data_IF_982818033349
#
_entry.id   IF_982818033349
#
_cell.length_a   1.000
_cell.length_b   1.000
_cell.length_c   1.000
_cell.angle_alpha   90.00
_cell.angle_beta   90.00
_cell.angle_gamma   90.00
#
_symmetry.space_group_name_H-M   'P 1'
#
loop_
_entity.id
_entity.type
_entity.pdbx_description
1 polymer ?
#
# COMPACT_ATOMS: atom_id res chain seq x y z
N UNK A 1 -17.53 -4.35 -11.24
CA UNK A 1 -16.68 -4.97 -11.10
C UNK A 1 -15.35 -5.31 -11.75
N UNK A 2 -15.49 -6.27 -13.27
CA UNK A 2 -14.47 -6.41 -14.27
C UNK A 2 -13.25 -5.96 -14.68
N UNK A 3 -14.28 -4.13 -15.08
CA UNK A 3 -13.09 -2.91 -15.55
C UNK A 3 -12.30 -2.43 -14.84
N UNK A 4 -12.92 -2.27 -13.64
CA UNK A 4 -12.06 -1.57 -12.23
C UNK A 4 -10.86 -2.82 -11.94
N UNK A 5 -10.93 -4.04 -11.40
CA UNK A 5 -10.09 -5.15 -11.16
C UNK A 5 -8.94 -5.26 -12.36
N UNK A 6 -9.39 -5.12 -13.50
CA UNK A 6 -8.68 -5.16 -14.95
C UNK A 6 -7.74 -3.62 -14.72
N UNK A 7 -7.89 -2.68 -13.84
CA UNK A 7 -7.72 -1.47 -14.21
C UNK A 7 -6.14 -1.69 -13.07
N UNK A 8 -6.48 -2.50 -11.91
CA UNK A 8 -5.01 -2.88 -11.31
C UNK A 8 -4.19 -3.62 -11.73
N UNK A 9 -4.93 -4.83 -12.71
CA UNK A 9 -3.84 -5.67 -13.06
C UNK A 9 -2.97 -4.49 -14.13
N UNK A 10 -3.89 -3.33 -14.94
CA UNK A 10 -2.67 -3.03 -16.13
C UNK A 10 -2.59 -1.58 -15.32
N UNK A 11 -2.61 -1.51 -13.43
CA UNK A 11 -1.50 -0.33 -13.25
C UNK A 11 -1.16 -0.86 -12.32
N UNK A 12 -0.30 -2.07 -11.53
CA UNK A 12 0.08 -2.24 -10.14
C UNK A 12 0.21 -1.66 -9.74
N UNK A 13 0.63 -0.40 -9.87
CA UNK A 13 1.35 0.90 -8.82
C UNK A 13 -0.01 1.69 -8.01
N UNK A 14 -1.37 0.80 -8.48
CA UNK A 14 -2.70 2.15 -8.25
C UNK A 14 -2.83 1.14 -7.01
N UNK A 15 -2.43 -0.43 -7.04
CA UNK A 15 -2.88 -1.44 -6.00
C UNK A 15 -1.82 -1.19 -5.08
N UNK A 16 -0.86 -1.26 -5.64
CA UNK A 16 0.41 -1.06 -4.33
C UNK A 16 0.02 0.26 -3.71
N UNK A 17 -0.37 0.97 -4.09
CA UNK A 17 -0.42 2.64 -3.41
C UNK A 17 -1.53 2.21 -2.35
N UNK A 18 -3.13 1.66 -2.85
CA UNK A 18 -3.80 1.25 -1.62
C UNK A 18 -3.03 0.37 -0.57
N UNK A 19 -2.60 -0.37 -0.69
CA UNK A 19 -2.00 -1.55 0.13
C UNK A 19 -1.15 -0.73 0.93
N UNK A 20 0.42 0.12 0.06
CA UNK A 20 1.03 0.74 1.23
C UNK A 20 0.69 1.97 2.17
N UNK A 21 -0.32 2.63 1.81
CA UNK A 21 -1.32 3.35 2.38
C UNK A 21 -2.20 3.22 3.52
N UNK A 22 -2.70 1.69 3.41
CA UNK A 22 -3.20 1.08 4.63
C UNK A 22 -2.32 0.13 5.63
N UNK A 23 -0.90 0.00 5.14
CA UNK A 23 -0.09 -0.65 5.87
C UNK A 23 1.03 0.79 6.40
N UNK A 24 0.81 1.95 6.27
CA UNK A 24 1.28 3.07 7.00
C UNK A 24 0.23 3.58 8.04
N UNK A 25 -1.25 3.16 7.79
CA UNK A 25 -1.87 3.65 8.88
C UNK A 25 -1.89 2.65 9.79
N UNK A 26 -1.64 1.59 9.72
CA UNK A 26 -1.97 0.36 10.71
C UNK A 26 0.02 0.65 11.60
N UNK A 27 0.92 1.09 10.90
CA UNK A 27 2.19 1.26 11.54
C UNK A 27 1.91 2.61 12.33
N UNK A 28 1.31 3.45 12.04
CA UNK A 28 1.66 4.78 12.28
C UNK A 28 2.77 5.73 11.43
N UNK A 29 2.83 5.48 10.21
CA UNK A 29 3.97 5.77 9.49
C UNK A 29 3.45 6.68 8.69
N UNK A 30 4.03 7.83 7.83
CA UNK A 30 3.51 8.60 7.34
C UNK A 30 2.59 8.24 6.10
N UNK A 31 2.06 9.15 5.50
CA UNK A 31 1.25 8.49 4.27
C UNK A 31 2.04 8.64 3.11
N UNK A 32 1.49 7.39 2.20
CA UNK A 32 2.37 7.27 1.19
C UNK A 32 1.90 8.31 -0.05
N UNK A 33 2.79 8.59 -0.74
CA UNK A 33 2.72 9.35 -2.03
C UNK A 33 3.35 9.51 -3.41
N UNK A 34 2.68 9.17 -4.09
CA UNK A 34 2.75 8.97 -5.55
C UNK A 34 3.42 9.81 -5.97
N UNK A 35 4.48 9.63 -7.04
CA UNK A 35 5.09 10.58 -8.03
C UNK A 35 4.23 11.11 -8.76
N UNK A 36 4.56 12.60 -9.38
CA UNK A 36 3.69 13.35 -9.47
C UNK A 36 3.18 12.75 -11.20
N UNK A 37 3.85 12.47 -11.82
CA UNK A 37 3.94 11.52 -13.24
C UNK A 37 3.17 10.79 -13.22
N UNK A 38 2.98 10.16 -11.97
CA UNK A 38 1.80 8.76 -11.25
C UNK A 38 0.31 9.55 -11.42
N UNK A 39 0.80 10.12 -10.26
CA UNK A 39 -0.49 11.02 -10.46
C UNK A 39 -1.40 12.04 -12.11
N UNK A 40 -0.69 12.41 -12.77
CA UNK A 40 -0.92 12.70 -13.77
C UNK A 40 -1.17 11.80 -14.94
N UNK A 41 -0.45 10.62 -14.77
CA UNK A 41 -0.55 9.55 -15.47
C UNK A 41 -2.14 8.90 -15.52
N UNK A 42 -3.14 9.16 -14.61
CA UNK A 42 -4.33 8.88 -14.01
C UNK A 42 -5.53 9.72 -14.30
N UNK A 43 -4.94 10.84 -14.55
CA UNK A 43 -5.56 12.77 -14.71
C UNK A 43 -6.91 12.61 -15.83
N UNK A 44 -6.84 11.64 -17.00
CA UNK A 44 -7.62 11.96 -17.99
C UNK A 44 -8.60 10.75 -17.80
N UNK A 45 -8.75 9.79 -17.17
CA UNK A 45 -9.04 8.32 -16.48
C UNK A 45 -10.64 9.06 -16.07
N UNK A 46 -11.26 8.15 -16.44
CA UNK A 46 -13.04 8.02 -15.87
C UNK A 46 -12.85 8.05 -14.15
N UNK A 47 -13.36 8.93 -13.64
CA UNK A 47 -12.92 9.31 -12.05
C UNK A 47 -14.03 8.27 -11.31
N UNK A 48 -14.97 8.02 -12.14
CA UNK A 48 -15.35 6.49 -11.24
C UNK A 48 -15.11 5.14 -11.26
N UNK A 49 -14.47 5.20 -12.49
CA UNK A 49 -13.57 3.77 -12.44
C UNK A 49 -12.66 3.86 -11.66
N UNK A 50 -11.77 5.35 -11.39
CA UNK A 50 -10.78 4.93 -10.63
C UNK A 50 -11.37 5.41 -9.43
N UNK A 51 -11.84 5.52 -8.60
CA UNK A 51 -12.47 5.57 -7.70
C UNK A 51 -12.83 4.02 -7.07
N UNK A 52 -14.00 3.28 -7.78
CA UNK A 52 -13.75 1.82 -8.06
C UNK A 52 -12.80 0.84 -7.71
N UNK A 53 -11.54 1.16 -8.38
CA UNK A 53 -10.72 1.00 -8.70
C UNK A 53 -9.79 0.65 -7.13
N UNK A 54 -9.48 1.91 -6.84
CA UNK A 54 -9.11 2.36 -5.41
C UNK A 54 -9.78 1.81 -3.76
N UNK A 55 -10.91 1.91 -4.59
CA UNK A 55 -11.94 1.03 -2.82
C UNK A 55 -11.55 -0.52 -3.30
N UNK A 56 -11.93 -1.23 -4.50
CA UNK A 56 -11.42 -2.70 -3.90
C UNK A 56 -10.06 -2.89 -3.70
N UNK A 57 -9.26 -2.21 -4.23
CA UNK A 57 -7.93 -2.30 -3.48
C UNK A 57 -7.26 -2.00 -2.25
N UNK A 58 -8.05 -1.21 -1.74
CA UNK A 58 -7.75 -0.92 -0.39
C UNK A 58 -9.09 -1.76 0.24
N UNK A 59 -10.17 -2.53 0.00
CA UNK A 59 -11.08 -3.60 0.72
C UNK A 59 -10.02 -4.82 0.65
N UNK A 60 -9.18 -5.37 -0.52
CA UNK A 60 -8.51 -6.47 -0.51
C UNK A 60 -7.30 -5.99 0.60
N UNK A 61 -6.84 -4.98 0.69
CA UNK A 61 -5.19 -4.53 1.32
C UNK A 61 -5.26 -4.77 3.39
N UNK A 62 -7.01 -4.03 3.32
CA UNK A 62 -7.76 -3.96 4.42
C UNK A 62 -7.74 -5.80 5.31
N UNK A 63 -8.48 -6.08 3.98
CA UNK A 63 -8.75 -7.84 4.51
C UNK A 63 -7.83 -8.74 4.40
N UNK A 64 -6.60 -8.75 4.28
CA UNK A 64 -5.15 -9.34 4.05
C UNK A 64 -4.51 -8.79 5.41
N UNK A 65 -5.24 -7.84 6.23
CA UNK A 65 -4.65 -7.74 7.59
C UNK A 65 -5.92 -7.40 9.10
N UNK A 66 -6.69 -8.49 8.36
CA UNK A 66 -7.76 -8.48 9.19
C UNK A 66 -7.78 -8.86 10.81
N UNK A 67 -6.84 -9.68 10.65
CA UNK A 67 -6.55 -10.62 11.87
C UNK A 67 -5.36 -9.66 13.10
N UNK A 68 -4.19 -8.78 12.04
CA UNK A 68 -3.92 -7.76 12.91
C UNK A 68 -4.35 -6.92 13.02
N UNK A 69 -5.38 -6.66 13.00
CA UNK A 69 -6.76 -5.75 12.99
C UNK A 69 -7.63 -5.93 14.51
N UNK A 70 -7.25 -7.07 14.63
CA UNK A 70 -8.89 -7.98 15.14
C UNK A 70 -8.70 -7.03 16.80
N UNK A 71 -10.13 -6.35 17.26
CA UNK A 71 -10.24 -5.87 18.15
C UNK A 71 -9.72 -4.72 18.53
N UNK A 72 -8.67 -3.79 17.35
CA UNK A 72 -8.53 -2.90 17.95
C UNK A 72 -8.57 -1.54 16.49
N UNK A 73 -9.22 -1.79 15.34
CA UNK A 73 -9.59 -1.39 14.53
C UNK A 73 -10.89 -1.39 13.75
N UNK A 74 -11.45 -1.16 13.51
CA UNK A 74 -12.94 -1.51 12.37
C UNK A 74 -12.25 -1.33 11.09
N UNK A 75 -12.82 -2.47 10.38
CA UNK A 75 -12.20 -2.84 9.13
C UNK A 75 -12.60 -1.90 8.11
N UNK A 76 -14.08 -1.73 8.50
CA UNK A 76 -14.82 -0.86 7.37
C UNK A 76 -14.38 0.53 7.39
N UNK A 77 -14.09 0.76 8.55
CA UNK A 77 -13.82 2.83 8.74
C UNK A 77 -12.67 2.82 8.72
N UNK A 78 -11.58 1.95 8.54
CA UNK A 78 -10.42 2.49 7.72
C UNK A 78 -10.41 2.26 6.49
N UNK A 79 -10.94 1.42 5.58
CA UNK A 79 -10.87 1.47 4.10
C UNK A 79 -11.97 2.61 3.71
N UNK A 80 -12.81 2.90 4.70
CA UNK A 80 -13.69 4.42 4.12
C UNK A 80 -12.73 5.60 4.35
N UNK A 81 -11.89 5.50 5.68
CA UNK A 81 -10.50 6.62 5.85
C UNK A 81 -9.24 6.74 4.60
N UNK A 82 -9.37 5.43 4.61
CA UNK A 82 -7.72 5.55 3.64
C UNK A 82 -8.50 5.80 1.54
N UNK A 83 -9.91 5.56 1.58
CA UNK A 83 -10.43 5.57 0.33
C UNK A 83 -10.61 7.32 -0.09
N UNK A 84 -10.63 7.99 0.94
CA UNK A 84 -11.33 9.09 1.37
C UNK A 84 -9.83 10.29 1.27
N UNK A 85 -8.86 9.29 1.97
CA UNK A 85 -7.29 10.05 1.55
C UNK A 85 -6.84 10.21 0.27
N UNK A 86 -7.36 8.60 -0.13
CA UNK A 86 -6.54 8.46 -1.68
C UNK A 86 -7.23 9.61 -2.86
N UNK A 87 -8.59 9.88 -2.82
CA UNK A 87 -9.44 10.67 -3.75
C UNK A 87 -8.98 11.98 -3.61
N UNK A 88 -8.78 12.52 -2.46
CA UNK A 88 -8.55 13.85 -2.15
C UNK A 88 -7.11 14.08 -2.64
N UNK A 89 -6.11 12.82 -2.45
CA UNK A 89 -4.48 13.46 -2.76
C UNK A 89 -4.73 13.38 -4.39
N UNK A 90 -5.90 12.51 -5.39
CA UNK A 90 -6.35 13.04 -6.45
C UNK A 90 -6.61 13.85 -7.03
N UNK A 91 -7.45 14.75 -6.13
CA UNK A 91 -7.59 16.29 -6.40
C UNK A 91 -6.66 17.27 -5.86
N UNK A 92 -5.49 17.08 -5.79
CA UNK A 92 -4.41 18.20 -5.24
C UNK A 92 -4.28 18.17 -3.68
N UNK A 93 -5.31 17.25 -2.66
CA UNK A 93 -5.43 18.10 -1.63
C UNK A 93 -4.93 16.93 -0.67
N UNK A 94 -4.88 17.16 0.58
CA UNK A 94 -4.30 16.52 1.65
C UNK A 94 -5.49 16.18 2.95
N UNK A 95 -5.76 15.26 3.02
CA UNK A 95 -6.75 14.54 3.58
C UNK A 95 -6.39 13.85 5.41
N UNK A 96 -5.10 13.20 5.45
CA UNK A 96 -4.92 12.89 6.94
C UNK A 96 -4.49 13.96 7.60
N UNK A 97 -5.72 14.99 8.68
CA UNK A 97 -5.23 15.71 9.58
C UNK A 97 -3.87 15.93 10.01
N UNK A 98 -3.28 14.95 10.66
CA UNK A 98 -2.27 14.45 11.34
C UNK A 98 -1.46 13.71 10.83
N UNK A 99 0.00 13.99 11.45
CA UNK A 99 0.86 13.20 10.30
C UNK A 99 0.85 11.64 10.79
N UNK A 100 0.18 11.09 12.03
CA UNK A 100 0.56 9.84 12.57
C UNK A 100 -0.92 10.29 13.10
N UNK A 101 -1.87 9.03 13.19
CA UNK A 101 -3.24 8.99 13.61
C UNK A 101 -3.21 7.48 14.75
N UNK A 102 -3.29 7.71 15.80
CA UNK A 102 -2.94 6.61 16.77
C UNK A 102 -3.80 5.81 16.87
N UNK A 103 -5.27 6.38 16.43
CA UNK A 103 -6.45 5.47 16.04
C UNK A 103 -6.48 4.38 15.49
N UNK A 104 -6.05 4.58 14.30
CA UNK A 104 -5.61 3.34 12.99
C UNK A 104 -4.51 2.29 13.62
N UNK A 105 -3.52 2.95 14.13
CA UNK A 105 -2.44 1.80 14.57
C UNK A 105 -2.88 0.43 15.32
N UNK A 106 -2.46 -0.63 14.82
CA UNK A 106 -2.44 -1.76 15.26
C UNK A 106 -1.78 -3.24 14.81
N UNK A 107 -1.73 -4.29 15.20
CA UNK A 107 -1.16 -5.64 15.26
C UNK A 107 0.36 -4.78 15.39
N UNK A 108 1.33 -6.42 15.07
CA UNK A 108 2.94 -6.01 15.19
C UNK A 108 3.52 -5.83 13.49
N UNK A 109 4.20 -5.31 13.58
CA UNK A 109 4.99 -4.61 12.78
C UNK A 109 5.17 -5.71 11.50
N UNK A 110 5.51 -6.86 11.64
CA UNK A 110 5.38 -7.97 10.19
C UNK A 110 4.30 -8.80 10.12
N UNK A 111 3.44 -8.71 10.95
CA UNK A 111 1.81 -9.04 10.42
C UNK A 111 1.24 -8.11 9.45
N UNK A 112 1.49 -6.92 10.13
CA UNK A 112 1.11 -5.96 8.99
C UNK A 112 1.72 -5.41 7.74
N UNK A 113 3.22 -5.52 7.74
CA UNK A 113 3.55 -5.45 6.90
C UNK A 113 3.29 -6.76 5.69
N UNK A 114 3.37 -7.90 5.62
CA UNK A 114 3.11 -8.72 5.17
C UNK A 114 1.93 -9.30 4.97
N UNK A 115 0.95 -8.96 5.85
CA UNK A 115 -0.59 -9.61 5.95
C UNK A 115 -0.08 -11.30 5.35
N UNK A 116 -1.99 -11.76 5.34
CA UNK A 116 -1.84 -13.11 5.42
C UNK A 116 -2.09 -13.37 3.86
N UNK A 117 -2.39 -12.64 3.20
CA UNK A 117 -2.22 -13.00 1.87
C UNK A 117 -1.70 -12.77 0.84
N UNK A 118 -0.71 -13.91 -0.25
CA UNK A 118 0.10 -14.15 -1.05
C UNK A 118 0.01 -14.66 -2.75
N UNK A 119 0.44 -13.99 -3.49
CA UNK A 119 1.02 -12.54 -3.30
C UNK A 119 0.04 -11.28 -2.89
N UNK A 120 0.67 -10.47 -2.09
CA UNK A 120 0.09 -8.86 -2.04
C UNK A 120 0.07 -7.91 -3.50
N UNK A 121 -0.41 -7.43 -3.03
CA UNK A 121 -0.31 -5.93 -4.05
C UNK A 121 1.47 -5.44 -4.50
N UNK A 122 1.81 -5.01 -3.60
CA UNK A 122 3.39 -4.78 -3.35
C UNK A 122 4.23 -6.31 -4.19
N UNK A 123 3.85 -7.27 -3.73
CA UNK A 123 4.55 -8.60 -4.51
C UNK A 123 3.91 -8.45 -5.92
N UNK A 124 2.43 -8.48 -6.24
CA UNK A 124 2.11 -7.98 -7.52
C UNK A 124 2.87 -7.19 -8.50
N UNK A 125 3.24 -5.59 -7.82
CA UNK A 125 3.76 -4.94 -8.37
C UNK A 125 5.25 -5.86 -8.61
N UNK A 126 6.06 -5.84 -7.54
CA UNK A 126 7.37 -6.45 -7.44
C UNK A 126 7.42 -7.55 -8.69
N UNK A 127 6.53 -8.52 -8.95
CA UNK A 127 6.56 -9.68 -9.77
C UNK A 127 7.11 -10.77 -9.13
N UNK A 128 7.51 -10.87 -8.02
CA UNK A 128 8.30 -11.60 -7.08
C UNK A 128 7.47 -11.64 -5.61
N UNK A 129 7.36 -12.51 -4.89
CA UNK A 129 7.25 -12.93 -3.63
C UNK A 129 8.41 -12.64 -1.94
N UNK A 130 8.01 -12.31 -1.35
CA UNK A 130 8.71 -12.01 -0.56
C UNK A 130 9.54 -13.46 0.03
N UNK A 131 11.34 -12.88 0.14
CA UNK A 131 11.81 -13.92 0.47
C UNK A 131 12.57 -14.41 -1.08
N UNK A 132 11.87 -14.48 -2.14
CA UNK A 132 12.77 -14.59 -3.52
C UNK A 132 14.03 -13.89 -3.29
N UNK A 133 14.64 -14.68 -4.44
CA UNK A 133 16.21 -13.64 -5.21
C UNK A 133 15.55 -12.63 -6.21
N UNK A 134 16.53 -11.43 -5.28
CA UNK A 134 16.11 -10.66 -6.16
C UNK A 134 14.74 -9.56 -5.47
N UNK A 135 14.12 -10.47 -4.96
CA UNK A 135 13.10 -9.56 -3.84
C UNK A 135 13.32 -8.24 -3.16
N UNK A 136 14.62 -8.16 -2.75
CA UNK A 136 14.95 -6.55 -2.70
C UNK A 136 15.24 -5.64 -3.54
N UNK A 137 15.58 -5.89 -4.39
CA UNK A 137 15.67 -4.97 -5.58
C UNK A 137 14.24 -4.47 -6.02
N UNK A 138 13.74 -5.51 -6.39
CA UNK A 138 11.91 -5.36 -7.08
C UNK A 138 11.08 -4.48 -6.16
N UNK A 139 11.46 -4.77 -4.98
CA UNK A 139 10.53 -4.18 -4.04
C UNK A 139 10.88 -2.70 -3.90
N UNK A 140 12.61 -2.44 -3.98
CA UNK A 140 12.69 -1.00 -3.94
C UNK A 140 12.43 -0.75 -5.22
N UNK A 141 12.09 -0.83 -6.55
CA UNK A 141 11.94 -0.50 -7.62
C UNK A 141 10.10 0.12 -7.41
N UNK A 142 9.43 -0.78 -6.87
CA UNK A 142 8.05 -0.24 -6.85
C UNK A 142 8.48 0.80 -6.05
N UNK A 143 8.61 0.66 -4.65
CA UNK A 143 9.01 2.04 -3.27
C UNK A 143 9.51 3.55 -3.99
N UNK A 144 10.35 2.83 -5.27
CA UNK A 144 10.81 4.80 -6.16
C UNK A 144 9.76 4.95 -6.63
N UNK A 145 8.58 4.69 -6.83
CA UNK A 145 7.13 5.25 -7.19
C UNK A 145 6.34 6.06 -6.18
N UNK A 146 7.11 6.23 -5.24
CA UNK A 146 6.17 6.48 -3.94
C UNK A 146 7.51 7.74 -3.25
N UNK A 147 7.23 8.88 -3.23
CA UNK A 147 7.98 10.07 -2.11
C UNK A 147 8.54 9.79 -1.00
N UNK A 148 9.68 9.70 -0.31
CA UNK A 148 10.11 8.82 0.44
C UNK A 148 9.84 7.60 0.95
N UNK A 149 9.35 7.18 0.02
CA UNK A 149 8.74 5.40 1.11
C UNK A 149 9.71 4.55 1.11
N UNK A 150 10.24 4.79 2.42
CA UNK A 150 11.32 3.70 2.42
C UNK A 150 11.15 3.15 3.68
N UNK A 151 10.28 3.56 4.43
CA UNK A 151 9.89 2.70 5.72
C UNK A 151 9.45 1.46 5.38
N UNK A 152 8.91 0.98 4.65
CA UNK A 152 8.60 -0.59 4.46
C UNK A 152 10.05 -1.28 4.44
N UNK A 153 10.73 -0.83 4.08
CA UNK A 153 12.40 -1.66 4.04
C UNK A 153 12.76 -1.82 5.34
N UNK A 154 12.51 -0.72 6.19
CA UNK A 154 12.71 -0.98 7.75
C UNK A 154 12.44 -2.14 8.05
N UNK A 155 11.58 -2.49 8.21
CA UNK A 155 10.25 -3.82 8.83
C UNK A 155 11.06 -4.85 8.13
N UNK A 156 11.12 -5.02 6.70
CA UNK A 156 11.72 -6.26 6.01
C UNK A 156 12.79 -6.63 6.61
N UNK A 157 13.46 -5.49 7.18
CA UNK A 157 15.40 -5.96 7.59
C UNK A 157 15.27 -6.38 8.70
N UNK A 158 14.46 -5.96 10.13
CA UNK A 158 14.19 -6.08 10.73
C UNK A 158 13.60 -7.51 11.37
N UNK A 159 12.62 -8.17 10.25
CA UNK A 159 11.83 -9.36 10.02
C UNK A 159 13.39 -10.50 9.48
N UNK A 160 14.28 -9.84 9.17
CA UNK A 160 15.54 -11.27 8.22
C UNK A 160 14.98 -11.31 7.01
N UNK A 161 13.85 -11.06 6.32
CA UNK A 161 13.24 -11.23 4.90
C UNK A 161 14.06 -10.58 4.13
N UNK A 162 14.93 -8.99 4.32
CA UNK A 162 15.86 -9.30 3.37
C UNK A 162 17.30 -9.52 3.79
N UNK A 163 18.12 -10.11 2.93
CA UNK A 163 19.06 -10.72 3.38
C UNK A 163 20.41 -9.59 2.61
N UNK A 164 21.47 -9.45 3.55
CA UNK A 164 22.12 -8.36 2.61
C UNK A 164 22.98 -9.40 1.35
N UNK A 165 22.89 -8.57 0.13
CA UNK A 165 23.45 -9.16 -0.83
C UNK A 165 25.13 -8.92 -0.05
N UNK A 166 25.95 -9.50 0.34
CA UNK A 166 27.41 -9.29 0.25
C UNK A 166 28.12 -9.84 -0.51
N UNK A 167 28.03 -7.97 -1.46
CA UNK A 167 29.09 -8.22 -2.86
C UNK A 167 30.36 -8.82 -2.05
N UNK A 168 30.96 -9.70 -2.73
CA UNK A 168 32.13 -10.37 -2.75
C UNK A 168 32.97 -9.04 -3.67
#
# INVERSE_FOLDING_TARGET
MRRAQRLGETRPWLAAWAELSVISHLLGEIPVVPRIDLLQSVRTMDRRLLDCALAHAVDDAVAARSAAMSGSVSPGALAGHVVAGLRARLEGRWYCAKRVEPEWVAGDGLSVALGERRPCAVERAAGCTAGARGWSEAVSQVLADFLECQWPLGYLRQAGILHYSNSL
#
